data_IF_533806094931
#
_entry.id   IF_533806094931
#
_cell.length_a   1.000
_cell.length_b   1.000
_cell.length_c   1.000
_cell.angle_alpha   90.00
_cell.angle_beta   90.00
_cell.angle_gamma   90.00
#
_symmetry.space_group_name_H-M   'P 1'
#
loop_
_entity.id
_entity.type
_entity.pdbx_description
1 polymer ?
#
# COMPACT_ATOMS: atom_id res chain seq x y z
N UNK A 1 3.18 -37.69 -3.88
CA UNK A 1 2.24 -37.43 -4.13
C UNK A 1 3.02 -35.64 -4.43
N UNK A 2 3.24 -35.26 -5.49
CA UNK A 2 3.58 -33.95 -5.76
C UNK A 2 2.85 -32.90 -5.16
N UNK A 3 3.36 -31.91 -4.45
CA UNK A 3 2.25 -30.46 -4.21
C UNK A 3 1.93 -29.93 -5.37
N UNK A 4 0.63 -29.55 -5.05
CA UNK A 4 -0.03 -28.49 -6.09
C UNK A 4 0.93 -27.19 -5.95
N UNK A 5 0.60 -26.56 -6.91
CA UNK A 5 0.89 -25.09 -7.42
C UNK A 5 -0.04 -24.52 -7.31
N UNK A 6 0.19 -23.15 -5.87
CA UNK A 6 -0.37 -22.31 -5.70
C UNK A 6 0.56 -21.21 -6.03
N UNK A 7 -0.70 -20.50 -7.12
CA UNK A 7 0.25 -19.21 -7.48
C UNK A 7 -0.71 -17.92 -6.54
N UNK A 8 -0.06 -17.15 -5.79
CA UNK A 8 -0.44 -15.65 -5.01
C UNK A 8 -0.34 -14.36 -5.78
N UNK A 9 -0.87 -13.97 -6.54
CA UNK A 9 -0.72 -12.92 -7.21
C UNK A 9 -1.74 -11.48 -6.42
N UNK A 10 -0.31 -11.00 -5.86
CA UNK A 10 0.28 -9.80 -4.72
C UNK A 10 -0.01 -10.14 -3.96
N UNK A 11 1.41 -9.20 -3.00
CA UNK A 11 2.24 -9.60 -1.11
C UNK A 11 1.84 -8.56 -0.37
N UNK A 12 0.28 -8.59 -0.54
CA UNK A 12 -0.83 -7.53 0.46
C UNK A 12 -0.93 -8.30 1.22
N UNK A 13 -1.07 -7.84 2.90
CA UNK A 13 -1.15 -8.44 3.86
C UNK A 13 -2.68 -9.06 3.88
N UNK A 14 -3.59 -9.17 3.27
CA UNK A 14 -4.75 -10.39 2.78
C UNK A 14 -4.15 -11.32 2.14
N UNK A 15 -3.10 -11.48 0.94
CA UNK A 15 -2.98 -12.43 0.58
C UNK A 15 -1.85 -13.11 1.60
N UNK A 16 -1.00 -12.27 1.87
CA UNK A 16 -0.08 -13.15 3.30
C UNK A 16 -0.72 -14.02 3.97
N UNK A 17 -1.68 -13.00 4.84
CA UNK A 17 -2.76 -13.89 5.90
C UNK A 17 -3.01 -14.89 5.40
N UNK A 18 -3.77 -15.49 4.56
CA UNK A 18 -4.17 -16.55 3.51
C UNK A 18 -3.51 -17.22 3.54
N UNK A 19 -2.01 -17.30 3.10
CA UNK A 19 -0.79 -18.22 2.77
C UNK A 19 -0.52 -18.78 4.84
N UNK A 20 -0.35 -17.65 5.51
CA UNK A 20 -0.36 -18.10 6.79
C UNK A 20 -1.38 -19.06 7.34
N UNK A 21 -2.46 -18.79 7.15
CA UNK A 21 -3.54 -19.96 7.53
C UNK A 21 -3.50 -21.41 6.53
N UNK A 22 -2.71 -21.22 5.61
CA UNK A 22 -2.32 -22.69 4.32
C UNK A 22 -1.61 -23.46 5.22
N UNK A 23 -0.69 -22.43 5.48
CA UNK A 23 0.83 -22.85 6.40
C UNK A 23 0.42 -23.83 8.07
N UNK A 24 -0.26 -23.13 8.52
CA UNK A 24 -0.77 -23.36 9.92
C UNK A 24 -1.24 -24.81 9.62
N UNK A 25 -2.80 -24.86 8.60
CA UNK A 25 -3.30 -26.21 8.63
C UNK A 25 -2.80 -27.21 7.66
N UNK A 26 -2.10 -27.01 6.67
CA UNK A 26 -1.51 -27.83 5.88
C UNK A 26 -0.11 -27.76 5.24
N UNK A 27 0.74 -27.58 5.87
CA UNK A 27 1.95 -26.85 5.32
C UNK A 27 2.39 -27.88 4.16
N UNK A 28 2.31 -29.41 3.99
CA UNK A 28 2.85 -29.81 2.89
C UNK A 28 1.68 -29.88 1.74
N UNK A 29 0.77 -28.89 1.62
CA UNK A 29 -0.02 -28.88 0.62
C UNK A 29 0.47 -28.52 -0.64
N UNK A 30 1.19 -27.30 -0.61
CA UNK A 30 0.86 -26.62 -1.86
C UNK A 30 2.55 -26.46 -1.88
N UNK A 31 2.61 -26.27 -2.89
CA UNK A 31 4.22 -25.71 -3.43
C UNK A 31 4.07 -23.97 -3.84
N UNK A 32 4.49 -22.89 -3.10
CA UNK A 32 3.91 -21.98 -2.81
C UNK A 32 4.88 -20.82 -3.71
N UNK A 33 3.94 -19.64 -5.04
CA UNK A 33 4.81 -18.68 -5.57
C UNK A 33 3.97 -17.83 -5.38
N UNK A 34 4.26 -16.45 -4.73
CA UNK A 34 3.65 -15.16 -4.39
C UNK A 34 4.66 -14.11 -5.52
N UNK A 35 3.84 -13.14 -6.20
CA UNK A 35 4.29 -12.01 -7.47
C UNK A 35 3.42 -11.11 -6.49
N UNK A 36 4.45 -9.95 -6.63
CA UNK A 36 4.35 -8.97 -6.18
C UNK A 36 5.24 -7.66 -7.09
N UNK A 37 3.98 -6.68 -6.99
CA UNK A 37 4.47 -5.18 -7.83
C UNK A 37 5.49 -4.69 -7.02
N UNK A 38 5.64 -4.99 -5.97
CA UNK A 38 6.47 -4.16 -5.23
C UNK A 38 7.84 -4.34 -4.77
N UNK A 39 8.95 -3.62 -5.05
CA UNK A 39 10.46 -4.70 -4.39
C UNK A 39 10.59 -4.62 -2.87
N UNK A 40 9.60 -5.10 -2.29
CA UNK A 40 9.35 -5.44 -0.71
C UNK A 40 8.93 -6.71 -0.60
N UNK A 41 8.89 -7.08 0.88
CA UNK A 41 8.40 -8.38 1.08
C UNK A 41 7.12 -7.76 2.16
N UNK A 42 6.25 -8.50 2.78
CA UNK A 42 5.02 -7.91 3.03
C UNK A 42 5.24 -7.15 3.85
N UNK A 43 4.16 -5.76 4.21
CA UNK A 43 4.63 -4.91 5.07
C UNK A 43 3.14 -4.28 5.51
N UNK A 44 3.19 -3.65 7.04
CA UNK A 44 1.44 -3.25 7.25
C UNK A 44 1.55 -1.70 6.70
N UNK A 45 0.84 -1.97 5.69
CA UNK A 45 0.60 -0.29 4.67
C UNK A 45 -0.10 0.42 5.51
N UNK A 46 -0.84 0.43 6.90
CA UNK A 46 -1.73 1.09 7.41
C UNK A 46 -0.56 2.00 8.06
N UNK A 47 0.54 1.65 8.88
CA UNK A 47 1.75 2.02 9.14
C UNK A 47 2.18 2.93 8.27
N UNK A 48 2.35 3.38 7.14
CA UNK A 48 2.64 4.37 6.19
C UNK A 48 2.61 6.48 6.90
N UNK A 49 1.68 6.26 7.72
CA UNK A 49 1.28 7.42 7.78
C UNK A 49 2.02 7.55 9.29
N UNK A 50 2.29 6.61 9.89
CA UNK A 50 3.48 6.69 11.35
C UNK A 50 4.86 6.53 10.65
N UNK A 51 5.23 6.80 9.14
CA UNK A 51 6.41 7.05 8.74
C UNK A 51 6.59 8.13 8.33
N UNK A 52 5.70 8.53 7.34
CA UNK A 52 5.17 10.29 7.00
C UNK A 52 5.95 11.01 8.65
N UNK A 53 4.81 10.86 9.85
CA UNK A 53 5.47 11.01 10.68
C UNK A 53 6.71 11.17 11.49
N UNK A 54 7.50 10.67 10.57
CA UNK A 54 8.59 10.47 11.71
C UNK A 54 8.66 9.54 12.75
N UNK A 55 7.64 8.91 12.98
CA UNK A 55 7.45 7.83 13.78
C UNK A 55 7.65 6.79 14.00
N UNK A 56 7.88 5.88 12.92
CA UNK A 56 8.48 4.42 12.31
C UNK A 56 9.49 4.77 11.33
N UNK A 57 10.05 3.63 11.61
CA UNK A 57 11.05 3.19 9.97
C UNK A 57 10.11 2.12 9.05
N UNK A 58 10.92 2.31 7.92
CA UNK A 58 10.11 0.95 7.02
C UNK A 58 10.56 -0.35 7.41
N UNK A 59 11.28 -0.75 7.57
CA UNK A 59 11.81 -1.71 8.58
C UNK A 59 10.86 -2.43 9.84
N UNK A 60 10.20 -1.30 10.31
CA UNK A 60 9.42 -1.63 11.67
C UNK A 60 7.97 -2.11 11.11
N UNK A 61 7.52 -1.84 9.46
CA UNK A 61 6.23 -1.93 8.97
C UNK A 61 6.10 -3.53 8.43
N UNK A 62 8.02 -4.01 8.49
CA UNK A 62 7.77 -4.98 7.49
C UNK A 62 6.84 -6.53 8.53
N UNK A 63 6.07 -6.88 8.21
CA UNK A 63 5.20 -8.11 8.73
C UNK A 63 6.04 -9.37 8.81
N UNK A 64 6.13 -9.91 7.53
CA UNK A 64 7.07 -11.18 7.29
C UNK A 64 8.03 -10.64 6.16
N UNK A 65 9.05 -10.94 6.96
CA UNK A 65 10.98 -10.58 6.62
C UNK A 65 11.13 -11.58 5.21
N UNK A 66 11.93 -11.72 4.68
CA UNK A 66 12.67 -12.19 3.56
C UNK A 66 12.34 -13.52 3.82
N UNK A 67 13.41 -13.83 5.14
CA UNK A 67 13.87 -15.20 6.08
C UNK A 67 12.43 -15.80 5.96
N UNK A 68 11.19 -15.17 6.72
CA UNK A 68 10.12 -15.91 6.37
C UNK A 68 9.68 -16.93 5.34
N UNK A 69 9.79 -16.12 4.41
CA UNK A 69 9.59 -17.18 2.93
C UNK A 69 10.60 -17.97 3.01
N UNK A 70 11.99 -17.84 2.59
CA UNK A 70 12.69 -18.49 2.63
C UNK A 70 12.49 -20.01 3.71
N UNK A 71 12.18 -19.64 4.99
CA UNK A 71 11.57 -20.60 6.14
C UNK A 71 10.55 -21.78 5.50
N UNK A 72 9.87 -21.06 4.81
CA UNK A 72 8.96 -21.74 4.86
C UNK A 72 8.31 -22.31 3.40
N UNK A 73 9.82 -22.28 2.38
CA UNK A 73 9.50 -22.92 1.14
C UNK A 73 8.87 -22.10 0.21
N UNK A 74 8.64 -20.54 0.46
CA UNK A 74 7.51 -19.84 -0.66
C UNK A 74 8.64 -19.04 -1.43
N UNK A 75 8.60 -19.44 -2.88
CA UNK A 75 9.07 -18.56 -3.68
C UNK A 75 8.56 -16.92 -3.82
N UNK A 76 9.40 -16.14 -3.43
CA UNK A 76 8.77 -14.80 -3.90
C UNK A 76 9.66 -13.85 -4.97
N UNK A 77 8.35 -13.61 -5.71
CA UNK A 77 8.74 -12.51 -7.20
C UNK A 77 8.17 -11.54 -6.40
N UNK A 78 9.62 -9.80 -5.97
CA UNK A 78 9.24 -8.97 -5.95
C UNK A 78 9.87 -8.09 -7.11
N UNK A 79 8.88 -6.90 -7.20
CA UNK A 79 9.11 -5.61 -8.20
C UNK A 79 8.94 -6.25 -9.54
N UNK A 80 7.76 -7.27 -9.87
CA UNK A 80 7.50 -7.56 -10.68
C UNK A 80 5.85 -8.02 -10.76
N UNK A 81 5.36 -6.75 -11.68
CA UNK A 81 4.00 -7.15 -11.72
C UNK A 81 3.41 -7.96 -12.75
N UNK A 82 2.64 -8.93 -12.49
CA UNK A 82 1.61 -9.81 -13.02
C UNK A 82 0.69 -8.68 -14.60
N UNK A 83 1.26 -8.89 -15.60
CA UNK A 83 0.18 -8.16 -16.31
C UNK A 83 -0.68 -8.85 -17.23
N UNK A 84 -0.51 -10.31 -17.63
CA UNK A 84 -1.26 -11.47 -18.35
C UNK A 84 -1.60 -12.75 -17.39
N UNK A 85 -2.61 -12.80 -17.20
CA UNK A 85 -3.05 -14.62 -17.14
C UNK A 85 -3.82 -15.46 -17.87
N UNK A 86 -3.11 -16.16 -18.44
CA UNK A 86 -3.25 -17.56 -19.91
C UNK A 86 -4.49 -18.59 -18.83
N UNK A 87 -5.36 -18.72 -19.12
CA UNK A 87 -6.37 -19.12 -18.05
C UNK A 87 -6.35 -21.12 -18.84
N UNK A 88 -6.06 -21.16 -19.96
CA UNK A 88 -5.86 -22.22 -21.27
C UNK A 88 -4.66 -23.11 -20.66
N UNK A 89 -3.59 -22.25 -20.42
CA UNK A 89 -2.40 -22.95 -20.09
C UNK A 89 -1.84 -22.90 -18.62
N UNK A 90 -2.82 -22.38 -18.00
CA UNK A 90 -2.84 -21.94 -16.61
C UNK A 90 -1.52 -21.60 -16.01
N UNK A 91 -1.41 -20.32 -16.31
CA UNK A 91 -0.15 -19.71 -16.53
C UNK A 91 -0.21 -17.75 -16.04
N UNK A 92 0.47 -17.28 -15.70
CA UNK A 92 0.74 -15.89 -15.70
C UNK A 92 2.07 -15.15 -16.57
N UNK A 93 1.73 -13.85 -16.80
CA UNK A 93 3.10 -13.87 -17.31
C UNK A 93 3.15 -12.05 -16.32
N UNK A 94 4.87 -12.00 -16.48
CA UNK A 94 4.85 -10.97 -15.46
C UNK A 94 5.44 -10.05 -16.45
N UNK A 95 5.49 -8.62 -15.88
CA UNK A 95 5.84 -7.02 -16.95
C UNK A 95 7.52 -7.42 -17.53
N UNK A 96 8.23 -7.98 -16.47
CA UNK A 96 9.88 -8.43 -16.98
C UNK A 96 9.68 -9.54 -17.88
N UNK A 97 8.51 -10.22 -18.37
CA UNK A 97 8.62 -11.28 -19.11
C UNK A 97 8.61 -12.78 -18.53
N UNK A 98 8.74 -12.91 -17.07
CA UNK A 98 8.78 -14.11 -16.57
C UNK A 98 7.23 -14.68 -16.60
N UNK A 99 7.11 -16.33 -16.95
CA UNK A 99 5.96 -17.15 -17.10
C UNK A 99 5.98 -17.91 -16.08
N UNK A 100 4.88 -17.89 -14.93
CA UNK A 100 4.70 -19.06 -14.14
C UNK A 100 3.83 -19.37 -13.80
N UNK A 101 3.88 -21.31 -14.07
CA UNK A 101 2.89 -21.74 -14.26
C UNK A 101 1.97 -22.22 -12.99
N UNK A 102 0.54 -22.67 -12.36
CA UNK A 102 -0.18 -22.97 -11.60
C UNK A 102 -1.23 -24.07 -11.91
N UNK A 103 -1.30 -24.19 -10.33
CA UNK A 103 -2.53 -25.40 -10.91
C UNK A 103 -3.85 -25.01 -9.70
N UNK A 104 -3.90 -23.90 -8.87
CA UNK A 104 -4.34 -22.90 -7.96
C UNK A 104 -4.02 -21.92 -8.02
N UNK A 105 -4.90 -20.69 -8.12
CA UNK A 105 -4.57 -19.09 -7.93
C UNK A 105 -5.06 -18.45 -7.14
N UNK A 106 -4.88 -17.31 -6.42
CA UNK A 106 -5.12 -16.82 -5.51
C UNK A 106 -5.30 -15.55 -6.04
N UNK A 107 -6.03 -14.51 -6.21
CA UNK A 107 -6.06 -13.02 -6.58
C UNK A 107 -6.22 -12.01 -5.24
N UNK A 108 -4.77 -11.49 -5.14
CA UNK A 108 -4.59 -10.54 -3.94
C UNK A 108 -4.25 -9.52 -4.04
N UNK A 109 -4.30 -8.91 -5.46
CA UNK A 109 -4.17 -7.45 -5.82
C UNK A 109 -4.14 -6.44 -5.26
N UNK A 110 -5.08 -6.47 -3.80
CA UNK A 110 -5.73 -5.46 -3.59
C UNK A 110 -6.35 -3.95 -4.32
N UNK A 111 -5.86 -2.72 -4.14
CA UNK A 111 -6.14 -1.96 -4.85
C UNK A 111 -5.35 -1.01 -4.95
N UNK A 112 -5.38 -0.21 -5.88
CA UNK A 112 -4.65 1.57 -6.36
C UNK A 112 -5.31 3.00 -6.09
N UNK A 113 -4.66 4.32 -5.84
CA UNK A 113 -4.76 5.39 -5.17
C UNK A 113 -6.06 5.84 -6.31
N UNK A 114 -6.89 6.40 -6.16
CA UNK A 114 -7.68 7.01 -6.96
C UNK A 114 -6.70 8.24 -7.44
N UNK A 115 -6.42 8.68 -8.95
CA UNK A 115 -6.18 9.54 -9.08
C UNK A 115 -6.88 10.36 -10.03
N UNK A 116 -7.15 11.94 -9.47
CA UNK A 116 -7.94 12.48 -10.27
C UNK A 116 -7.61 12.96 -11.76
N UNK A 117 -8.60 12.76 -12.48
CA UNK A 117 -8.72 12.61 -13.67
C UNK A 117 -8.56 14.18 -14.43
N UNK A 118 -7.51 14.74 -13.96
CA UNK A 118 -7.55 16.75 -14.26
C UNK A 118 -6.03 16.68 -14.96
N UNK A 119 -6.03 17.94 -15.58
CA UNK A 119 -4.99 18.08 -16.18
C UNK A 119 -3.71 18.30 -15.01
N UNK A 120 -2.44 18.19 -15.35
CA UNK A 120 -1.91 18.23 -14.58
C UNK A 120 -1.62 17.03 -13.37
N UNK A 121 -2.09 16.27 -13.02
CA UNK A 121 -2.56 14.85 -12.45
C UNK A 121 -1.81 13.57 -12.51
N UNK A 122 -0.60 14.25 -13.37
CA UNK A 122 0.84 13.54 -13.85
C UNK A 122 2.14 14.11 -13.56
N UNK A 123 1.96 15.45 -13.17
CA UNK A 123 2.84 16.18 -13.04
C UNK A 123 4.19 15.59 -11.67
N UNK A 124 5.36 15.76 -11.60
CA UNK A 124 6.42 15.14 -10.71
C UNK A 124 5.96 15.05 -8.89
N UNK A 125 5.18 16.87 -8.88
CA UNK A 125 4.55 16.50 -7.39
C UNK A 125 3.01 16.32 -7.21
N UNK A 126 2.78 15.36 -8.14
CA UNK A 126 1.23 14.76 -7.65
C UNK A 126 2.03 12.71 -7.49
N UNK A 127 1.81 13.03 -6.51
CA UNK A 127 1.78 11.76 -5.47
C UNK A 127 0.51 11.11 -4.95
N UNK A 128 0.43 10.03 -5.29
CA UNK A 128 -0.61 9.23 -4.35
C UNK A 128 -0.09 8.88 -3.10
N UNK A 129 -0.92 8.39 -2.03
CA UNK A 129 -0.15 7.94 -0.83
C UNK A 129 -0.82 6.70 -0.05
N UNK A 130 -0.01 5.50 -0.96
CA UNK A 130 -0.19 4.08 -0.79
C UNK A 130 0.61 3.40 -0.46
N UNK A 131 1.79 3.30 -1.21
CA UNK A 131 2.89 2.27 -0.99
C UNK A 131 4.13 2.91 -0.05
N UNK A 132 5.01 2.26 0.11
CA UNK A 132 6.41 3.20 0.71
C UNK A 132 7.47 3.97 -0.41
N UNK A 133 7.64 3.21 -1.91
CA UNK A 133 7.69 4.29 -2.48
C UNK A 133 6.79 5.75 -2.76
N UNK A 134 5.67 6.03 -2.65
CA UNK A 134 5.25 7.02 -2.46
C UNK A 134 5.12 8.00 -1.44
N UNK A 135 5.55 7.13 -0.01
CA UNK A 135 5.99 7.36 1.56
C UNK A 135 7.49 8.19 1.40
N UNK A 136 8.26 7.57 0.31
CA UNK A 136 9.78 7.52 0.45
C UNK A 136 9.67 8.94 -0.39
N UNK A 137 8.70 9.40 -1.35
CA UNK A 137 8.91 10.29 -2.29
C UNK A 137 8.38 11.45 -1.75
N UNK A 138 7.40 11.25 -0.69
CA UNK A 138 6.58 12.47 -0.21
C UNK A 138 8.06 13.03 0.94
N UNK A 139 8.25 11.95 1.54
CA UNK A 139 9.55 12.60 2.18
C UNK A 139 10.66 13.00 1.42
N UNK A 140 11.12 13.04 0.61
CA UNK A 140 11.87 13.37 -0.27
C UNK A 140 11.71 15.22 -1.04
N UNK A 141 10.65 15.04 -1.52
CA UNK A 141 9.48 16.67 -1.73
C UNK A 141 9.65 16.99 -0.62
N UNK A 142 9.47 16.89 0.69
CA UNK A 142 9.24 17.56 2.34
C UNK A 142 11.00 18.19 2.32
N UNK A 143 11.81 17.75 2.11
CA UNK A 143 12.91 18.02 2.35
C UNK A 143 13.29 19.61 1.82
N UNK A 144 12.70 19.52 0.12
CA UNK A 144 12.90 20.57 -0.82
C UNK A 144 11.97 21.73 -0.92
N UNK A 145 10.96 21.27 -0.35
CA UNK A 145 9.49 22.53 -0.87
C UNK A 145 8.76 22.59 0.37
N UNK A 146 8.23 23.52 0.47
CA UNK A 146 7.39 24.23 1.78
C UNK A 146 6.06 24.15 1.92
N UNK A 147 5.62 23.90 0.58
CA UNK A 147 4.18 23.74 0.91
C UNK A 147 3.31 22.52 0.23
N UNK A 148 2.25 22.11 0.55
CA UNK A 148 1.76 20.93 0.23
C UNK A 148 -0.11 21.28 -0.02
N UNK A 149 -0.55 20.89 -0.68
CA UNK A 149 -2.19 20.46 -0.86
C UNK A 149 -2.25 18.97 -0.47
N UNK A 150 -3.41 18.80 0.29
CA UNK A 150 -3.30 17.32 0.49
C UNK A 150 -5.37 17.49 -0.18
N UNK A 151 -5.46 16.73 -1.14
CA UNK A 151 -6.56 16.49 -1.85
C UNK A 151 -7.19 15.54 -1.19
N UNK A 152 -8.35 15.66 -0.07
CA UNK A 152 -9.05 14.46 0.06
C UNK A 152 -9.31 14.60 1.76
N UNK A 153 -10.32 15.24 2.61
CA UNK A 153 -10.62 14.96 3.92
C UNK A 153 -10.91 13.64 4.44
N UNK A 154 -10.78 12.48 4.20
CA UNK A 154 -11.34 11.78 4.69
C UNK A 154 -9.85 10.87 5.37
N UNK A 155 -10.33 10.00 6.27
CA UNK A 155 -9.08 9.60 7.54
C UNK A 155 -7.94 9.56 6.93
N UNK A 156 -7.30 8.78 5.95
CA UNK A 156 -5.82 8.73 5.19
C UNK A 156 -5.06 10.36 5.03
N UNK A 157 -6.17 11.05 4.25
CA UNK A 157 -5.86 12.46 3.73
C UNK A 157 -5.72 13.37 5.18
N UNK A 158 -6.08 13.24 6.26
CA UNK A 158 -6.07 14.09 7.29
C UNK A 158 -4.80 13.23 7.47
N UNK A 159 -4.42 11.98 7.87
CA UNK A 159 -2.92 11.36 8.82
C UNK A 159 -2.06 11.74 7.37
N UNK A 160 -2.08 11.92 6.63
CA UNK A 160 -1.11 12.60 5.49
C UNK A 160 -0.94 14.06 5.30
N UNK A 161 -1.92 15.00 5.90
CA UNK A 161 -1.49 16.46 6.48
C UNK A 161 -0.74 16.32 7.55
N UNK A 162 -1.13 15.71 8.33
CA UNK A 162 -0.50 15.64 9.62
C UNK A 162 0.97 15.42 9.02
N UNK A 163 1.03 14.28 8.87
CA UNK A 163 2.42 13.92 8.20
C UNK A 163 3.54 14.94 7.46
N UNK A 164 3.04 15.34 6.71
CA UNK A 164 3.60 16.64 5.97
C UNK A 164 3.78 17.57 6.76
N UNK A 165 3.13 17.86 7.90
CA UNK A 165 2.93 19.08 8.52
C UNK A 165 4.18 18.57 9.35
N UNK A 166 4.47 17.47 9.97
CA UNK A 166 5.17 17.20 10.88
C UNK A 166 6.32 16.70 10.60
N UNK A 167 6.17 17.05 8.76
CA UNK A 167 7.98 17.39 7.97
C UNK A 167 8.09 18.81 7.94
N UNK A 168 7.33 19.52 8.53
CA UNK A 168 7.58 20.75 8.04
C UNK A 168 6.96 21.79 7.38
N UNK A 169 6.06 21.14 6.48
CA UNK A 169 4.98 22.13 5.24
C UNK A 169 4.03 22.69 6.13
N UNK A 170 3.89 23.60 4.79
CA UNK A 170 2.59 24.76 5.18
C UNK A 170 1.69 23.55 4.19
N UNK A 171 0.56 23.17 5.11
CA UNK A 171 -0.21 21.80 4.84
C UNK A 171 -1.92 22.79 4.34
N UNK A 172 -2.21 22.50 2.87
CA UNK A 172 -3.60 23.08 2.88
C UNK A 172 -4.35 21.56 2.48
N UNK A 173 -5.28 21.39 3.23
CA UNK A 173 -6.29 20.39 3.04
C UNK A 173 -7.64 20.94 2.04
N UNK A 174 -7.61 20.40 0.93
CA UNK A 174 -8.81 20.28 -0.24
C UNK A 174 -9.93 19.45 -0.13
N UNK A 175 -10.78 19.63 0.83
CA UNK A 175 -12.35 18.49 0.36
C UNK A 175 -13.31 18.77 0.03
N UNK A 176 -14.08 18.17 -0.57
CA UNK A 176 -15.30 18.11 -1.40
C UNK A 176 -16.28 18.60 -1.26
N UNK A 177 -16.38 17.74 0.06
CA UNK A 177 -17.81 17.63 1.02
C UNK A 177 -17.56 18.90 2.06
N UNK A 178 -18.77 18.91 2.61
CA UNK A 178 -18.72 20.58 3.52
C UNK A 178 -18.18 20.47 4.58
N UNK A 179 -17.98 18.82 5.30
CA UNK A 179 -17.64 18.86 6.43
C UNK A 179 -16.31 17.38 6.12
N UNK A 180 -15.17 17.27 7.24
CA UNK A 180 -14.00 16.18 7.15
C UNK A 180 -14.58 14.54 7.56
N UNK A 181 -13.87 13.97 7.09
CA UNK A 181 -14.92 12.74 7.32
C UNK A 181 -16.06 11.91 7.08
N UNK A 182 -17.04 12.74 6.48
CA UNK A 182 -17.79 12.23 6.18
C UNK A 182 -18.34 11.17 6.10
N UNK A 183 -18.08 10.50 6.09
CA UNK A 183 -18.21 8.80 5.55
C UNK A 183 -18.44 8.10 7.15
N UNK A 184 -17.64 8.86 8.11
CA UNK A 184 -17.64 8.48 9.45
C UNK A 184 -18.15 9.35 10.60
N UNK A 185 -18.50 10.89 10.16
CA UNK A 185 -18.87 11.54 11.30
C UNK A 185 -19.99 12.57 10.40
N UNK A 186 -20.97 12.69 11.36
CA UNK A 186 -21.56 13.75 10.95
C UNK A 186 -21.35 15.03 11.34
N UNK A 187 -21.80 16.47 10.70
CA UNK A 187 -21.77 17.43 10.54
C UNK A 187 -20.80 18.16 11.53
N UNK A 188 -21.71 18.14 13.54
CA UNK A 188 -21.13 18.15 14.31
C UNK A 188 -19.69 17.80 14.58
N UNK A 189 -19.32 16.88 14.69
CA UNK A 189 -18.39 15.90 14.88
C UNK A 189 -17.15 16.67 13.65
N UNK A 190 -17.04 16.69 12.85
CA UNK A 190 -16.84 17.06 11.63
C UNK A 190 -16.13 18.54 11.70
N UNK A 191 -17.27 19.40 12.29
CA UNK A 191 -16.81 20.54 12.02
C UNK A 191 -15.62 20.66 13.91
N UNK A 192 -16.04 19.87 14.72
CA UNK A 192 -15.03 19.74 15.66
C UNK A 192 -13.35 19.57 15.68
N UNK A 193 -13.58 18.52 14.18
CA UNK A 193 -12.50 18.09 13.88
C UNK A 193 -11.81 18.96 13.22
N UNK A 194 -12.53 19.59 12.52
CA UNK A 194 -11.74 21.00 11.26
C UNK A 194 -10.78 21.70 12.15
N UNK A 195 -12.13 22.32 13.64
CA UNK A 195 -11.35 23.01 14.65
C UNK A 195 -10.40 22.35 15.33
N UNK A 196 -9.81 21.53 15.86
CA UNK A 196 -8.79 20.95 15.95
C UNK A 196 -7.74 20.50 15.16
N UNK A 197 -8.01 20.36 13.86
CA UNK A 197 -6.96 20.63 12.65
C UNK A 197 -6.27 22.08 12.44
N UNK A 198 -7.22 22.91 12.23
CA UNK A 198 -7.18 24.36 12.80
C UNK A 198 -5.86 25.17 13.43
N UNK A 199 -6.25 24.63 15.07
CA UNK A 199 -5.14 25.00 16.40
C UNK A 199 -3.74 24.46 16.29
N UNK A 200 -3.65 23.39 15.23
CA UNK A 200 -2.16 22.76 15.03
C UNK A 200 -1.36 23.33 14.32
N UNK A 201 -1.74 24.76 13.69
CA UNK A 201 -0.20 25.58 13.37
C UNK A 201 0.51 26.35 13.97
N UNK A 202 1.75 25.30 14.26
CA UNK A 202 2.86 26.46 15.11
C UNK A 202 3.94 27.17 14.42
#
# INVERSE_FOLDING_TARGET
>A
MSKTRLLMVGNGMAGVRTIEEILERDPERFDITIIGKEPYPNYNRIMLSNILQNKMTVKETIMNPYEWYEENHIQLITGDKVVQIDREKQQVETEQGQIVGYDQMIIATGSDSFILPIDGSRLEGVVGFRTIDDTEKMLEIAKTKQKAIVIGGGLLGLECARGLVDQGMDVTVVHLAEWLMEVQLDRKAGELLKKRFRKTRY
#
